data_IF_938270882150
#
_entry.id   IF_938270882150
#
_cell.length_a   1.000
_cell.length_b   1.000
_cell.length_c   1.000
_cell.angle_alpha   90.00
_cell.angle_beta   90.00
_cell.angle_gamma   90.00
#
_symmetry.space_group_name_H-M   'P 1'
#
loop_
_entity.id
_entity.type
_entity.pdbx_description
1 polymer ?
#
# COMPACT_ATOMS: atom_id res chain seq x y z
N UNK A 1 -42.93 48.45 -7.12
CA UNK A 1 -42.28 49.08 -5.86
C UNK A 1 -41.49 48.76 -4.90
N UNK A 2 -40.08 49.30 -4.62
CA UNK A 2 -39.14 49.06 -3.95
C UNK A 2 -38.74 49.65 -2.73
N UNK A 3 -38.58 49.46 -1.92
CA UNK A 3 -37.81 50.22 -0.57
C UNK A 3 -36.19 49.70 -0.47
N UNK A 4 -35.72 50.96 -0.40
CA UNK A 4 -34.32 51.12 0.65
C UNK A 4 -34.40 51.50 1.46
N UNK A 5 -33.48 51.01 2.20
CA UNK A 5 -32.76 51.80 3.43
C UNK A 5 -31.30 51.48 3.54
N UNK A 6 -30.38 52.38 3.32
CA UNK A 6 -28.97 53.00 3.31
C UNK A 6 -28.05 53.01 4.67
N UNK A 7 -27.09 52.60 4.81
CA UNK A 7 -25.59 53.20 5.60
C UNK A 7 -26.24 52.90 6.83
N UNK A 8 -24.77 52.52 7.54
CA UNK A 8 -23.58 53.47 8.63
C UNK A 8 -22.57 52.77 8.42
N UNK A 9 -21.27 53.07 7.86
CA UNK A 9 -19.75 52.70 7.89
C UNK A 9 -19.37 53.68 9.00
N UNK A 10 -18.51 53.63 10.30
CA UNK A 10 -16.93 53.90 9.37
C UNK A 10 -15.96 52.96 9.88
N UNK A 11 -14.98 52.99 9.66
CA UNK A 11 -13.83 52.35 9.31
C UNK A 11 -13.00 52.90 10.81
N UNK A 12 -11.95 52.15 10.76
CA UNK A 12 -9.93 52.02 11.42
C UNK A 12 -9.73 50.86 11.41
N UNK A 13 -9.11 50.88 9.56
CA UNK A 13 -7.59 50.09 10.06
C UNK A 13 -6.28 49.98 11.00
N UNK A 14 -5.63 49.00 11.15
CA UNK A 14 -4.65 48.64 11.45
C UNK A 14 -3.78 47.64 11.10
N UNK A 15 -3.03 47.80 10.17
CA UNK A 15 -2.26 46.71 9.41
C UNK A 15 -0.82 46.62 10.13
N UNK A 16 -0.70 44.89 10.20
CA UNK A 16 0.46 44.37 10.25
C UNK A 16 0.54 43.17 9.43
N UNK A 17 1.39 43.18 8.32
CA UNK A 17 1.27 42.13 7.20
C UNK A 17 2.42 40.68 7.75
N UNK A 18 1.80 39.60 7.67
CA UNK A 18 3.32 38.58 7.12
C UNK A 18 2.43 37.80 6.13
N UNK A 19 3.25 37.53 4.93
CA UNK A 19 2.95 37.26 3.79
C UNK A 19 2.82 36.18 3.56
N UNK A 20 1.64 35.23 2.73
CA UNK A 20 1.94 34.85 2.15
C UNK A 20 0.11 34.31 0.94
N UNK A 21 0.05 35.06 0.44
CA UNK A 21 -0.84 35.53 -0.38
C UNK A 21 -0.44 34.52 -2.36
N UNK A 22 -0.92 33.08 -1.71
CA UNK A 22 -1.54 32.28 -3.34
C UNK A 22 -3.05 31.95 -3.39
N UNK A 23 -3.06 33.01 -4.01
CA UNK A 23 -4.69 33.82 -4.67
C UNK A 23 -5.56 32.61 -5.25
N UNK A 24 -6.13 32.23 -5.16
CA UNK A 24 -7.50 31.77 -5.28
C UNK A 24 -7.40 31.74 -7.18
N UNK A 25 -7.26 30.52 -7.67
CA UNK A 25 -8.12 30.47 -9.07
C UNK A 25 -8.80 29.46 -8.63
N UNK A 26 -10.07 29.39 -9.02
CA UNK A 26 -11.39 27.99 -9.06
C UNK A 26 -10.72 27.39 -9.65
N UNK A 27 -10.30 26.34 -9.02
CA UNK A 27 -10.45 24.93 -9.65
C UNK A 27 -11.51 24.36 -9.33
N UNK A 28 -11.90 23.39 -10.66
CA UNK A 28 -13.50 23.02 -10.26
C UNK A 28 -13.26 21.68 -9.55
N UNK A 29 -14.07 21.29 -8.26
CA UNK A 29 -14.52 20.11 -7.18
C UNK A 29 -14.04 18.63 -8.01
N UNK A 30 -12.23 18.55 -8.18
CA UNK A 30 -11.41 17.50 -8.66
C UNK A 30 -10.77 16.60 -7.09
N UNK A 31 -11.05 17.26 -6.61
CA UNK A 31 -9.33 17.13 -5.42
C UNK A 31 -9.87 16.07 -4.49
N UNK A 32 -10.62 15.61 -4.83
CA UNK A 32 -11.53 14.69 -3.46
C UNK A 32 -11.33 12.84 -3.64
N UNK A 33 -11.46 12.67 -5.89
CA UNK A 33 -11.38 11.24 -5.85
C UNK A 33 -10.91 10.24 -5.86
N UNK A 34 -9.42 11.21 -5.50
CA UNK A 34 -8.18 9.81 -5.39
C UNK A 34 -7.41 9.94 -4.15
N UNK A 35 -6.48 8.91 -3.73
CA UNK A 35 -5.90 9.13 -2.70
C UNK A 35 -4.97 9.50 -2.79
N UNK A 36 -5.09 10.68 -1.83
CA UNK A 36 -3.46 11.87 -1.96
C UNK A 36 -2.29 11.59 -1.60
N UNK A 37 -1.48 12.02 -1.71
CA UNK A 37 0.34 11.58 -1.12
C UNK A 37 -0.16 11.29 -0.03
N UNK A 38 -0.83 12.02 0.88
CA UNK A 38 -0.56 12.09 2.46
C UNK A 38 -1.11 10.83 2.78
N UNK A 39 -2.13 10.22 2.47
CA UNK A 39 -3.18 9.29 2.72
C UNK A 39 -2.08 7.99 1.97
N UNK A 40 -1.65 7.94 1.14
CA UNK A 40 -0.75 7.15 0.73
C UNK A 40 0.68 6.75 1.36
N UNK A 41 0.99 8.00 1.78
CA UNK A 41 2.18 7.86 3.05
C UNK A 41 1.74 7.34 4.62
N UNK A 42 0.69 7.89 5.04
CA UNK A 42 -0.18 7.08 6.07
C UNK A 42 -0.19 5.79 5.92
N UNK A 43 -0.78 5.12 4.43
CA UNK A 43 -0.69 4.13 4.36
C UNK A 43 0.71 2.92 4.45
N UNK A 44 1.66 3.30 3.76
CA UNK A 44 2.96 3.39 4.31
C UNK A 44 3.27 2.78 5.50
N UNK A 45 2.85 3.82 6.18
CA UNK A 45 3.31 4.04 7.95
C UNK A 45 2.79 2.82 8.44
N UNK A 46 0.81 2.38 8.27
CA UNK A 46 0.23 1.38 8.59
C UNK A 46 0.82 -0.23 8.06
N UNK A 47 1.43 -0.19 6.60
CA UNK A 47 2.11 -1.59 6.09
C UNK A 47 3.57 -1.69 7.52
N UNK A 48 4.18 -0.46 7.23
CA UNK A 48 5.44 -0.78 8.15
C UNK A 48 5.46 -1.35 9.41
N UNK A 49 3.86 -1.00 10.21
CA UNK A 49 2.99 -1.32 11.78
C UNK A 49 3.02 -3.06 11.75
N UNK A 50 2.19 -3.54 10.12
CA UNK A 50 1.93 -4.64 10.15
C UNK A 50 3.29 -5.49 10.58
N UNK A 51 4.07 -5.08 9.60
CA UNK A 51 5.38 -5.82 9.57
C UNK A 51 6.39 -6.32 10.64
N UNK A 52 6.19 -4.82 11.48
CA UNK A 52 6.70 -4.64 12.96
C UNK A 52 5.74 -5.32 13.88
N UNK A 53 4.66 -5.81 13.25
CA UNK A 53 3.87 -6.97 14.33
C UNK A 53 4.42 -8.16 14.16
N UNK A 54 4.36 -8.50 12.82
CA UNK A 54 5.03 -9.45 12.97
C UNK A 54 6.17 -10.52 12.88
N UNK A 55 7.47 -9.41 13.05
CA UNK A 55 8.62 -9.88 13.88
C UNK A 55 8.20 -9.73 15.02
N UNK A 56 7.59 -8.75 15.83
CA UNK A 56 7.19 -9.16 17.08
C UNK A 56 6.75 -10.45 17.77
N UNK A 57 5.82 -10.37 17.10
CA UNK A 57 4.88 -11.90 17.64
C UNK A 57 6.02 -12.86 17.20
N UNK A 58 6.70 -13.11 16.06
CA UNK A 58 7.83 -14.00 15.94
C UNK A 58 9.39 -14.61 16.89
N UNK A 59 9.56 -12.95 17.05
CA UNK A 59 10.12 -12.81 18.19
C UNK A 59 9.95 -13.39 19.40
N UNK A 60 9.05 -13.06 19.99
CA UNK A 60 8.66 -13.69 21.09
C UNK A 60 8.12 -15.71 20.68
N UNK A 61 7.41 -15.67 19.86
CA UNK A 61 7.42 -16.89 19.32
C UNK A 61 8.85 -17.85 19.93
N UNK A 62 9.74 -17.18 19.31
CA UNK A 62 11.15 -17.63 19.41
C UNK A 62 11.93 -17.79 20.73
N UNK A 63 11.33 -16.54 21.58
CA UNK A 63 12.42 -16.67 22.71
C UNK A 63 11.49 -17.29 23.89
N UNK A 64 10.20 -18.23 23.51
CA UNK A 64 8.95 -18.54 24.18
C UNK A 64 9.61 -20.55 23.76
N UNK A 65 10.12 -20.30 22.77
CA UNK A 65 10.32 -21.93 22.09
C UNK A 65 9.71 -22.23 21.71
N UNK A 66 8.54 -21.83 20.88
CA UNK A 66 8.12 -21.84 19.56
C UNK A 66 8.08 -21.66 18.49
N UNK A 67 7.96 -22.68 17.68
CA UNK A 67 7.91 -22.35 16.33
C UNK A 67 7.44 -21.18 15.32
N UNK A 68 7.63 -19.81 15.27
CA UNK A 68 7.47 -18.47 14.97
C UNK A 68 6.28 -18.25 14.09
N UNK A 69 6.63 -18.92 12.79
CA UNK A 69 5.85 -18.97 11.53
C UNK A 69 4.30 -19.86 11.69
N UNK A 70 4.22 -21.29 12.49
CA UNK A 70 2.84 -21.40 13.07
C UNK A 70 2.43 -20.66 14.38
N UNK A 71 3.07 -19.90 14.42
CA UNK A 71 2.76 -19.09 15.80
C UNK A 71 2.21 -17.88 15.56
N UNK A 72 2.48 -16.82 13.98
CA UNK A 72 1.87 -15.83 13.55
C UNK A 72 0.68 -16.31 12.36
N UNK A 73 0.35 -17.57 12.56
CA UNK A 73 -0.33 -18.27 11.66
C UNK A 73 -1.56 -18.45 12.67
N UNK A 74 -1.47 -18.90 14.09
CA UNK A 74 -2.20 -18.71 14.83
C UNK A 74 -2.84 -17.45 15.74
N UNK A 75 -1.66 -16.64 15.26
CA UNK A 75 -1.55 -14.61 15.34
C UNK A 75 -3.01 -14.64 15.08
N UNK A 76 -2.91 -14.25 13.74
CA UNK A 76 -3.84 -14.22 12.33
C UNK A 76 -5.21 -15.01 12.54
N UNK A 77 -5.52 -15.75 13.58
CA UNK A 77 -6.27 -16.46 13.26
C UNK A 77 -7.77 -15.87 14.29
N UNK A 78 -6.55 -15.93 15.57
CA UNK A 78 -7.04 -14.51 16.67
C UNK A 78 -7.36 -13.32 16.38
N UNK A 79 -6.66 -13.08 15.75
CA UNK A 79 -6.98 -11.67 14.63
C UNK A 79 -8.69 -11.41 14.05
N UNK A 80 -8.33 -12.54 13.33
CA UNK A 80 -9.72 -12.86 12.57
C UNK A 80 -10.82 -12.95 13.81
N UNK A 81 -10.78 -13.41 14.70
CA UNK A 81 -11.48 -13.85 15.71
C UNK A 81 -12.02 -12.50 16.39
N UNK A 82 -11.32 -11.70 16.87
CA UNK A 82 -11.09 -10.12 17.37
C UNK A 82 -11.74 -9.28 16.41
N UNK A 83 -11.75 -9.60 15.58
CA UNK A 83 -12.18 -8.91 14.37
C UNK A 83 -13.85 -8.93 14.31
N UNK A 84 -14.05 -9.92 14.21
CA UNK A 84 -15.48 -10.66 13.96
C UNK A 84 -16.21 -10.11 15.39
N UNK A 85 -15.70 -10.11 16.48
CA UNK A 85 -16.68 -9.59 18.02
C UNK A 85 -16.38 -8.18 17.80
N UNK A 86 -15.24 -7.42 17.64
CA UNK A 86 -15.49 -5.77 17.68
C UNK A 86 -16.30 -5.55 16.37
N UNK A 87 -16.32 -5.90 15.37
CA UNK A 87 -17.30 -5.95 14.26
C UNK A 87 -18.73 -5.81 14.28
N UNK A 88 -19.06 -6.82 15.23
CA UNK A 88 -20.62 -7.35 15.37
C UNK A 88 -20.65 -6.42 16.31
N UNK A 89 -20.10 -5.38 17.46
CA UNK A 89 -20.37 -4.73 18.85
C UNK A 89 -21.18 -3.90 18.16
N UNK A 90 -22.05 -3.27 19.12
CA UNK A 90 -23.08 -2.36 19.06
C UNK A 90 -22.63 -0.78 19.38
N UNK A 91 -21.16 -1.06 20.28
CA UNK A 91 -20.51 0.08 20.97
C UNK A 91 -19.40 0.25 20.48
N UNK A 92 -19.11 0.70 19.34
CA UNK A 92 -18.38 0.80 18.79
C UNK A 92 -18.18 2.63 18.89
N UNK A 93 -16.56 2.60 19.84
CA UNK A 93 -16.05 4.17 20.00
C UNK A 93 -16.16 4.43 18.25
N UNK A 94 -16.97 5.35 17.94
CA UNK A 94 -16.73 6.04 16.02
C UNK A 94 -15.48 6.06 16.78
N UNK A 95 -15.00 7.11 17.11
CA UNK A 95 -14.00 7.52 17.62
C UNK A 95 -12.47 7.30 18.04
N UNK A 96 -12.29 5.81 18.03
CA UNK A 96 -10.73 5.16 18.70
C UNK A 96 -11.20 4.14 17.84
N UNK A 97 -10.04 4.17 16.69
CA UNK A 97 -9.51 3.04 16.17
C UNK A 97 -9.25 1.34 16.87
N UNK A 98 -9.22 0.29 16.33
CA UNK A 98 -9.29 -0.85 17.07
C UNK A 98 -7.74 -1.61 17.00
N UNK A 99 -7.24 -2.03 17.58
CA UNK A 99 -5.90 -2.77 17.80
C UNK A 99 -5.63 -3.16 16.81
N UNK A 100 -3.97 -3.06 16.30
CA UNK A 100 -3.46 -3.31 14.95
C UNK A 100 -3.98 -4.57 14.85
N UNK A 101 -3.85 -5.42 15.40
CA UNK A 101 -4.15 -7.01 14.70
C UNK A 101 -5.75 -6.56 14.21
N UNK A 102 -6.66 -6.15 14.64
CA UNK A 102 -7.84 -5.84 14.34
C UNK A 102 -8.45 -4.81 13.23
N UNK A 103 -7.43 -4.30 13.48
CA UNK A 103 -6.80 -3.06 12.14
C UNK A 103 -6.38 -3.67 10.89
N UNK A 104 -5.75 -5.00 11.19
CA UNK A 104 -4.77 -5.95 9.77
C UNK A 104 -6.04 -6.37 9.39
N UNK A 105 -6.88 -7.25 10.35
CA UNK A 105 -7.71 -8.32 9.30
C UNK A 105 -8.95 -6.94 8.69
N UNK A 106 -9.28 -6.31 9.25
CA UNK A 106 -9.81 -5.16 8.68
C UNK A 106 -9.52 -4.44 7.00
N UNK A 107 -8.08 -4.40 7.32
CA UNK A 107 -7.59 -3.60 6.20
C UNK A 107 -7.51 -4.65 5.44
N UNK A 108 -7.51 -5.89 5.48
CA UNK A 108 -7.30 -7.04 4.60
C UNK A 108 -8.77 -7.16 3.61
N UNK A 109 -10.09 -7.24 4.63
CA UNK A 109 -10.82 -7.62 4.22
C UNK A 109 -11.75 -6.15 3.18
N UNK A 110 -11.09 -5.28 3.37
CA UNK A 110 -11.49 -3.92 2.27
C UNK A 110 -10.20 -3.86 1.34
N UNK A 111 -9.26 -4.42 1.14
CA UNK A 111 -8.57 -4.65 0.31
C UNK A 111 -9.24 -5.44 -1.06
N UNK A 112 -10.72 -6.24 -0.61
CA UNK A 112 -11.04 -7.13 -1.40
C UNK A 112 -12.67 -6.60 -1.76
N UNK A 113 -12.79 -5.73 -3.03
CA UNK A 113 -13.53 -4.94 -3.10
C UNK A 113 -15.02 -5.39 -3.20
N UNK A 114 -15.48 -6.68 -3.62
CA UNK A 114 -16.12 -7.28 -3.90
C UNK A 114 -16.81 -8.33 -2.59
N UNK A 115 -15.99 -8.50 -2.36
CA UNK A 115 -15.79 -9.46 -0.53
C UNK A 115 -16.80 -8.16 0.73
N UNK A 116 -15.89 -6.98 0.18
CA UNK A 116 -16.43 -6.07 1.45
C UNK A 116 -17.58 -5.44 1.05
N UNK A 117 -18.06 -5.48 -0.40
CA UNK A 117 -19.43 -4.48 -0.66
C UNK A 117 -20.81 -5.47 -0.60
N UNK A 118 -19.95 -6.97 -0.48
CA UNK A 118 -21.22 -7.78 -0.11
C UNK A 118 -21.20 -8.01 1.50
N UNK A 119 -20.03 -8.09 2.19
CA UNK A 119 -20.59 -7.82 3.60
C UNK A 119 -21.57 -6.62 4.22
N UNK A 120 -21.18 -5.84 3.39
CA UNK A 120 -21.94 -4.48 4.02
C UNK A 120 -23.11 -4.45 3.17
N UNK A 121 -23.58 -5.06 2.18
CA UNK A 121 -25.03 -5.55 1.82
C UNK A 121 -25.95 -6.62 2.56
N UNK A 122 -25.12 -7.16 3.32
CA UNK A 122 -25.51 -8.35 4.23
C UNK A 122 -25.99 -7.75 5.62
N UNK A 123 -25.69 -6.14 5.87
CA UNK A 123 -25.71 -5.55 7.15
C UNK A 123 -24.69 -5.41 7.80
N UNK A 124 -23.17 -5.72 7.18
CA UNK A 124 -22.04 -4.97 7.93
C UNK A 124 -22.20 -4.02 8.56
N UNK A 125 -21.66 -3.74 9.41
CA UNK A 125 -21.55 -2.23 10.32
C UNK A 125 -20.64 -1.24 10.07
N UNK A 126 -20.08 -1.53 9.34
CA UNK A 126 -18.22 -0.78 9.15
C UNK A 126 -18.39 0.56 8.66
N UNK A 127 -19.05 0.48 7.59
CA UNK A 127 -19.31 1.88 6.73
C UNK A 127 -18.39 1.75 5.68
N UNK A 128 -19.07 2.73 4.92
CA UNK A 128 -18.36 3.21 3.16
C UNK A 128 -17.37 3.80 3.05
N UNK A 129 -16.93 5.08 4.49
CA UNK A 129 -16.08 6.12 4.39
C UNK A 129 -14.63 5.75 4.58
N UNK A 130 -14.43 4.38 4.86
CA UNK A 130 -13.03 3.41 5.36
C UNK A 130 -12.50 3.81 5.95
N UNK A 131 -10.61 3.87 6.11
CA UNK A 131 -9.94 4.30 7.15
C UNK A 131 -10.13 5.61 7.50
N UNK A 132 -9.92 6.20 8.45
CA UNK A 132 -9.69 7.38 9.23
C UNK A 132 -8.14 7.93 9.12
N UNK A 133 -7.51 8.00 8.10
CA UNK A 133 -6.08 7.96 8.27
C UNK A 133 -5.33 9.23 9.19
N UNK A 134 -5.84 10.45 9.50
CA UNK A 134 -5.66 11.33 10.62
C UNK A 134 -5.08 10.70 12.06
N UNK A 135 -5.98 9.42 12.26
CA UNK A 135 -6.02 8.31 13.24
C UNK A 135 -5.35 7.15 13.20
N UNK A 136 -4.50 6.89 12.48
CA UNK A 136 -3.44 5.66 11.93
C UNK A 136 -2.51 6.01 12.63
N UNK A 137 -1.59 7.51 12.95
CA UNK A 137 -0.74 7.68 13.25
C UNK A 137 -0.54 7.27 14.74
N UNK A 138 -1.05 6.55 15.22
CA UNK A 138 -1.11 6.16 16.80
C UNK A 138 -1.77 4.58 17.34
N UNK A 139 -1.52 3.47 16.12
CA UNK A 139 -2.23 2.56 16.91
C UNK A 139 -2.41 1.78 17.91
N UNK A 140 -3.22 1.39 18.94
CA UNK A 140 -2.78 0.97 19.66
C UNK A 140 -2.31 -0.37 19.92
N UNK A 141 -1.27 -0.44 20.69
CA UNK A 141 -0.39 -1.81 20.72
C UNK A 141 -1.17 -3.12 20.66
N UNK A 142 -1.39 -4.45 20.43
CA UNK A 142 -1.92 -5.64 20.59
C UNK A 142 -1.48 -5.93 21.75
N UNK A 143 -2.38 -6.61 22.94
CA UNK A 143 -1.66 -7.42 23.71
C UNK A 143 -1.81 -8.76 22.88
N UNK A 144 0.13 -8.96 22.69
CA UNK A 144 0.57 -10.58 22.71
C UNK A 144 0.58 -11.73 23.28
N UNK A 145 -0.44 -12.08 23.80
CA UNK A 145 -0.28 -12.96 24.70
C UNK A 145 -0.16 -14.38 24.22
N UNK A 146 0.91 -14.94 24.09
CA UNK A 146 0.88 -16.14 23.11
C UNK A 146 0.60 -17.63 24.35
N UNK A 147 0.42 -17.61 25.10
CA UNK A 147 -0.31 -18.53 25.47
C UNK A 147 -1.47 -18.54 24.91
N UNK A 148 -2.51 -17.41 25.14
CA UNK A 148 -3.70 -17.25 24.84
C UNK A 148 -4.21 -17.48 23.07
N UNK A 149 -2.73 -18.17 22.34
CA UNK A 149 -3.39 -18.50 21.13
C UNK A 149 -3.89 -19.76 20.96
N UNK A 150 -3.41 -20.47 22.04
CA UNK A 150 -4.20 -22.35 22.14
C UNK A 150 -5.76 -22.23 21.61
N UNK A 151 -6.36 -21.05 21.75
CA UNK A 151 -7.57 -21.77 21.40
C UNK A 151 -7.30 -21.33 19.67
N UNK A 152 -8.80 -23.07 19.60
CA UNK A 152 -8.69 -23.02 17.93
C UNK A 152 -9.90 -21.72 16.90
N UNK A 153 -9.22 -20.50 16.37
CA UNK A 153 -9.83 -20.10 15.88
C UNK A 153 -9.80 -20.39 14.49
N UNK A 154 -10.65 -20.34 13.38
CA UNK A 154 -10.52 -21.09 12.11
C UNK A 154 -9.90 -20.50 11.27
N UNK A 155 -9.82 -18.65 11.41
CA UNK A 155 -9.40 -17.70 10.42
C UNK A 155 -9.86 -17.09 9.30
N UNK A 156 -11.35 -17.60 9.40
CA UNK A 156 -12.45 -17.48 8.39
C UNK A 156 -13.65 -16.59 9.35
N UNK A 157 -14.09 -15.29 9.01
CA UNK A 157 -14.65 -14.39 9.48
C UNK A 157 -15.70 -14.67 8.80
N UNK A 158 -16.94 -14.68 9.90
CA UNK A 158 -18.05 -15.21 9.61
C UNK A 158 -19.18 -13.65 10.24
N UNK A 159 -20.00 -13.21 9.09
CA UNK A 159 -20.78 -11.90 9.46
C UNK A 159 -22.06 -13.11 9.88
N UNK A 160 -22.89 -12.46 11.24
CA UNK A 160 -23.81 -13.20 11.34
C UNK A 160 -24.85 -12.63 11.63
N UNK A 161 -26.26 -13.12 11.40
CA UNK A 161 -27.58 -12.81 11.67
C UNK A 161 -27.69 -12.46 13.22
N UNK A 162 -28.74 -11.98 13.25
CA UNK A 162 -29.37 -11.42 15.09
C UNK A 162 -29.79 -12.74 15.68
N UNK A 163 -30.35 -14.01 14.64
CA UNK A 163 -30.91 -15.10 15.29
C UNK A 163 -29.34 -15.82 15.29
N UNK A 164 -27.97 -15.76 14.94
CA UNK A 164 -26.59 -16.68 14.67
C UNK A 164 -26.58 -16.90 13.54
N UNK A 165 -27.34 -17.09 12.78
CA UNK A 165 -26.87 -17.78 11.38
C UNK A 165 -25.86 -17.08 10.60
N UNK A 166 -25.28 -17.93 9.86
CA UNK A 166 -23.86 -17.27 8.69
C UNK A 166 -24.76 -16.56 7.79
N UNK A 167 -24.39 -15.26 7.35
CA UNK A 167 -24.71 -14.74 6.22
C UNK A 167 -23.96 -14.72 4.92
N UNK A 168 -22.46 -14.27 5.34
CA UNK A 168 -21.11 -13.99 5.04
C UNK A 168 -20.30 -14.43 5.94
N UNK A 169 -18.81 -15.52 4.74
CA UNK A 169 -17.87 -15.94 5.47
C UNK A 169 -16.66 -15.93 4.45
N UNK A 170 -15.31 -15.50 4.66
CA UNK A 170 -14.35 -14.88 4.15
C UNK A 170 -13.15 -15.60 4.49
N UNK A 171 -11.95 -16.34 3.96
CA UNK A 171 -10.80 -17.33 4.66
C UNK A 171 -10.21 -15.99 4.58
N UNK A 172 -10.33 -14.89 5.67
CA UNK A 172 -9.72 -13.59 6.30
C UNK A 172 -8.05 -13.92 6.63
N UNK A 173 -8.20 -14.80 7.55
CA UNK A 173 -6.22 -15.14 7.73
C UNK A 173 -5.44 -15.44 6.31
N UNK A 174 -5.88 -15.62 5.62
CA UNK A 174 -5.51 -16.33 4.24
C UNK A 174 -5.13 -15.22 3.69
N UNK A 175 -6.05 -14.02 3.50
CA UNK A 175 -5.94 -12.78 2.59
C UNK A 175 -4.66 -12.10 3.79
N UNK A 176 -4.82 -11.79 4.84
CA UNK A 176 -3.98 -11.24 5.65
C UNK A 176 -1.96 -11.72 5.59
N UNK A 177 -2.06 -12.84 5.27
CA UNK A 177 -1.40 -13.80 5.12
C UNK A 177 -0.28 -13.25 3.32
N UNK A 178 -1.49 -12.79 2.46
CA UNK A 178 -1.32 -12.14 1.24
C UNK A 178 -0.88 -11.10 1.18
N UNK A 179 -1.31 -10.08 1.68
CA UNK A 179 -1.52 -8.36 2.37
C UNK A 179 -0.32 -8.44 3.06
N UNK A 180 0.34 -9.13 3.99
CA UNK A 180 1.78 -9.31 4.91
C UNK A 180 2.65 -9.41 3.70
N UNK A 181 2.61 -10.24 2.65
CA UNK A 181 3.43 -10.26 1.44
C UNK A 181 3.78 -8.65 0.59
N UNK A 182 3.10 -8.65 0.57
CA UNK A 182 2.86 -7.06 -0.23
C UNK A 182 3.46 -6.02 0.76
N UNK A 183 3.05 -6.20 2.17
CA UNK A 183 2.95 -5.16 2.93
C UNK A 183 5.29 -5.24 3.58
N UNK A 184 5.59 -6.24 3.50
CA UNK A 184 6.82 -6.47 3.36
C UNK A 184 7.87 -6.03 2.33
N UNK A 185 7.08 -5.92 0.94
CA UNK A 185 7.33 -5.59 -0.68
C UNK A 185 7.80 -4.04 -0.23
N UNK A 186 6.40 -3.21 0.16
CA UNK A 186 6.55 -2.32 0.30
C UNK A 186 7.66 -1.59 1.30
N UNK A 187 8.21 -1.99 2.55
CA UNK A 187 8.64 -1.66 3.48
C UNK A 187 9.93 -1.81 3.27
N UNK A 188 10.32 -2.54 2.78
CA UNK A 188 11.42 -2.84 1.67
C UNK A 188 12.17 -1.58 1.22
N UNK A 189 11.31 -1.09 0.10
CA UNK A 189 11.80 0.65 -0.64
C UNK A 189 11.75 1.43 0.61
N UNK A 190 11.28 1.53 1.93
CA UNK A 190 11.52 2.25 2.83
C UNK A 190 10.95 3.97 2.43
N UNK A 191 10.20 4.51 1.66
CA UNK A 191 10.27 5.54 0.64
C UNK A 191 9.72 6.59 1.73
N UNK A 192 8.53 6.08 2.72
CA UNK A 192 8.54 7.01 4.19
C UNK A 192 9.92 7.77 4.39
N UNK A 193 11.38 6.97 4.33
CA UNK A 193 12.43 8.24 4.77
C UNK A 193 12.76 8.66 3.46
N UNK A 194 12.80 8.52 2.27
CA UNK A 194 12.96 9.22 1.16
C UNK A 194 13.00 10.31 1.07
N UNK A 195 14.46 11.61 0.45
CA UNK A 195 14.08 12.56 0.40
C UNK A 195 12.67 12.77 -0.87
N UNK A 196 12.88 12.08 -1.75
CA UNK A 196 12.04 11.82 -3.17
C UNK A 196 10.09 11.94 -2.68
N UNK A 197 10.29 11.49 -1.34
CA UNK A 197 8.73 10.44 -1.30
C UNK A 197 7.38 11.08 -1.28
N UNK A 198 7.32 12.49 -1.51
CA UNK A 198 5.97 13.25 -2.07
C UNK A 198 6.16 13.23 -3.41
N UNK A 199 7.09 13.36 -3.95
CA UNK A 199 7.13 13.27 -5.76
C UNK A 199 7.30 11.43 -6.14
N UNK A 200 7.93 11.07 -5.69
CA UNK A 200 7.55 9.28 -5.68
C UNK A 200 6.38 8.96 -5.26
N UNK A 201 5.41 9.42 -4.20
CA UNK A 201 3.97 8.96 -4.31
C UNK A 201 2.79 9.93 -5.57
N UNK A 202 3.22 11.20 -5.87
CA UNK A 202 2.65 11.83 -6.69
C UNK A 202 2.96 10.94 -8.30
N UNK A 203 3.85 10.51 -8.42
CA UNK A 203 4.42 9.77 -10.23
C UNK A 203 3.35 8.47 -10.00
N UNK A 204 3.56 7.90 -9.01
CA UNK A 204 2.95 6.97 -8.56
C UNK A 204 1.22 6.64 -8.84
N UNK A 205 0.46 8.06 -8.26
CA UNK A 205 -0.78 8.26 -8.45
C UNK A 205 -1.33 8.67 -9.48
N UNK A 206 -0.25 8.96 -10.78
CA UNK A 206 -0.22 9.58 -12.12
C UNK A 206 -0.23 8.60 -12.75
N UNK A 207 0.09 7.42 -12.38
CA UNK A 207 0.53 5.84 -12.99
C UNK A 207 -0.87 5.41 -12.66
N UNK A 208 -1.44 5.51 -11.46
CA UNK A 208 -2.66 4.74 -11.63
C UNK A 208 -3.80 5.21 -12.04
N UNK A 209 -3.92 6.33 -12.59
CA UNK A 209 -4.66 7.00 -13.35
C UNK A 209 -4.72 6.28 -14.96
N UNK A 210 -3.33 6.26 -14.85
CA UNK A 210 -3.32 5.89 -16.58
C UNK A 210 -3.38 3.94 -16.84
N UNK A 211 -3.04 3.60 -15.63
CA UNK A 211 -3.72 2.36 -15.09
C UNK A 211 -5.06 1.83 -15.22
N UNK A 212 -5.89 2.94 -14.89
CA UNK A 212 -7.76 2.80 -14.64
C UNK A 212 -7.98 2.90 -16.24
N UNK A 213 -7.44 4.16 -16.77
CA UNK A 213 -7.42 4.10 -18.14
C UNK A 213 -7.50 3.28 -19.37
N UNK A 214 -6.22 2.24 -18.82
CA UNK A 214 -5.79 0.89 -19.65
C UNK A 214 -6.84 -0.33 -19.56
N UNK A 215 -7.74 -0.11 -17.97
CA UNK A 215 -8.74 -1.10 -17.48
C UNK A 215 -9.62 -0.70 -18.33
N UNK A 216 -10.38 0.82 -18.60
CA UNK A 216 -11.64 1.01 -19.16
C UNK A 216 -11.25 0.77 -20.33
N UNK A 217 -10.24 0.92 -21.07
CA UNK A 217 -10.47 0.90 -22.64
C UNK A 217 -9.99 -0.80 -23.58
N UNK A 218 -9.68 -1.29 -22.07
CA UNK A 218 -9.58 -2.79 -22.75
C UNK A 218 -10.30 -3.66 -21.86
N UNK A 219 -11.66 -3.56 -21.66
CA UNK A 219 -12.45 -4.68 -21.27
C UNK A 219 -12.34 -6.07 -21.31
N UNK A 220 -12.06 -6.83 -20.46
CA UNK A 220 -11.67 -8.33 -20.67
C UNK A 220 -10.26 -8.59 -20.70
N UNK A 221 -9.34 -7.52 -20.85
CA UNK A 221 -7.58 -8.02 -20.17
C UNK A 221 -7.53 -8.18 -19.08
N UNK A 222 -7.42 -8.51 -17.91
CA UNK A 222 -6.61 -8.65 -16.92
C UNK A 222 -5.37 -7.92 -16.79
N UNK A 223 -5.29 -6.61 -15.86
CA UNK A 223 -4.58 -6.11 -15.73
C UNK A 223 -3.66 -6.48 -14.29
N UNK A 224 -2.52 -6.39 -14.26
CA UNK A 224 -1.36 -6.58 -13.06
C UNK A 224 -0.14 -5.07 -12.95
N UNK A 225 -1.04 -4.75 -11.92
CA UNK A 225 -0.76 -3.18 -11.47
C UNK A 225 1.21 -3.82 -10.91
N UNK A 226 1.98 -2.84 -11.70
CA UNK A 226 3.45 -2.23 -10.97
C UNK A 226 2.82 -1.89 -9.37
N UNK A 227 4.54 -2.67 -8.54
CA UNK A 227 3.94 -1.95 -6.84
C UNK A 227 3.82 -0.89 -6.62
N UNK A 228 4.06 0.38 -7.41
CA UNK A 228 3.85 1.68 -6.55
C UNK A 228 2.50 2.08 -7.53
N UNK A 229 2.04 1.26 -8.24
CA UNK A 229 0.72 1.51 -9.20
C UNK A 229 -0.34 0.58 -7.57
N UNK A 230 0.30 -0.58 -7.57
CA UNK A 230 -0.86 -1.23 -6.50
C UNK A 230 -0.90 -0.82 -5.08
N UNK A 231 0.05 0.21 -5.15
CA UNK A 231 0.02 0.84 -3.58
C UNK A 231 -0.65 1.87 -3.28
N UNK A 232 -1.25 2.92 -4.54
CA UNK A 232 -2.52 3.56 -4.60
C UNK A 232 -3.35 2.49 -4.97
N UNK A 233 -3.56 1.93 -5.47
CA UNK A 233 -4.88 1.19 -5.32
C UNK A 233 -5.15 0.49 -4.44
N UNK A 234 -4.50 -0.05 -3.57
CA UNK A 234 -4.83 -0.90 -2.44
C UNK A 234 -5.61 0.39 -1.28
N UNK A 235 -4.66 1.66 -1.22
CA UNK A 235 -4.55 2.85 -0.73
C UNK A 235 -6.17 3.80 -0.90
N UNK A 236 -6.76 3.29 -1.80
CA UNK A 236 -7.84 3.79 -2.52
C UNK A 236 -9.16 2.87 -2.13
N UNK A 237 -9.01 1.44 -2.18
CA UNK A 237 -9.90 0.12 -1.70
C UNK A 237 -10.41 0.64 -0.62
N UNK A 238 -9.34 1.15 0.64
CA UNK A 238 -9.38 1.81 2.05
C UNK A 238 -10.26 2.62 2.14
N UNK A 239 -10.93 3.33 0.73
CA UNK A 239 -12.44 4.31 0.99
C UNK A 239 -12.91 3.33 0.45
N UNK A 240 -13.96 2.45 0.29
CA UNK A 240 -15.09 1.93 -0.16
C UNK A 240 -16.18 3.02 -1.13
N UNK A 241 -16.18 3.35 -0.76
CA UNK A 241 -17.61 4.51 -1.05
C UNK A 241 -16.63 5.58 -2.02
N UNK A 242 -15.65 5.98 -1.91
CA UNK A 242 -14.99 6.90 -2.99
C UNK A 242 -14.20 5.97 -4.19
N UNK A 243 -13.95 4.45 -3.76
CA UNK A 243 -13.19 3.53 -4.95
C UNK A 243 -14.34 3.14 -5.71
N UNK A 244 -15.56 2.68 -5.19
CA UNK A 244 -16.46 2.42 -5.90
C UNK A 244 -17.14 3.50 -6.72
N UNK A 245 -17.16 4.99 -6.42
CA UNK A 245 -17.67 5.90 -7.34
C UNK A 245 -16.62 6.50 -8.41
N UNK A 246 -15.19 6.05 -7.77
CA UNK A 246 -14.52 6.53 -8.88
C UNK A 246 -14.24 4.91 -10.54
N UNK A 247 -14.20 4.18 -9.38
CA UNK A 247 -14.33 2.84 -10.46
C UNK A 247 -15.23 2.97 -11.05
N UNK A 248 -16.71 2.92 -10.93
CA UNK A 248 -18.01 2.96 -12.20
C UNK A 248 -18.04 4.13 -12.60
N UNK A 249 -17.43 5.40 -12.41
CA UNK A 249 -17.42 6.79 -13.15
C UNK A 249 -15.97 6.20 -14.69
N UNK A 250 -15.05 5.55 -14.28
CA UNK A 250 -13.78 5.52 -15.00
C UNK A 250 -13.81 4.03 -15.90
N UNK A 251 -14.65 3.06 -15.14
CA UNK A 251 -14.74 1.93 -15.99
C UNK A 251 -16.25 1.14 -16.42
N UNK A 252 -17.28 1.94 -15.41
CA UNK A 252 -18.77 1.33 -15.81
C UNK A 252 -18.96 0.31 -14.71
N UNK A 253 -17.94 -0.18 -14.23
CA UNK A 253 -18.11 -1.39 -13.24
C UNK A 253 -17.29 -1.29 -11.96
N UNK A 254 -17.59 -1.38 -10.55
CA UNK A 254 -16.21 -1.93 -9.94
C UNK A 254 -15.16 -3.01 -10.15
N UNK A 255 -14.12 -2.32 -10.09
CA UNK A 255 -12.70 -3.11 -10.76
C UNK A 255 -12.62 -3.66 -9.28
N UNK A 256 -11.95 -4.65 -9.39
CA UNK A 256 -12.21 -5.74 -8.58
C UNK A 256 -10.47 -6.10 -8.51
N UNK A 257 -10.06 -6.69 -7.13
CA UNK A 257 -8.34 -6.40 -6.83
C UNK A 257 -8.03 -7.94 -6.26
N UNK A 258 -8.08 -9.23 -7.46
CA UNK A 258 -7.89 -10.18 -7.04
C UNK A 258 -6.31 -10.82 -7.19
N UNK A 259 -6.18 -10.79 -5.95
CA UNK A 259 -4.49 -11.28 -5.34
C UNK A 259 -4.22 -12.82 -5.07
N UNK A 260 -5.18 -13.45 -6.00
CA UNK A 260 -5.30 -14.77 -5.49
C UNK A 260 -4.83 -15.45 -6.92
N UNK A 261 -4.40 -14.68 -7.77
CA UNK A 261 -3.63 -14.91 -9.09
C UNK A 261 -2.51 -15.92 -9.61
N UNK A 262 -1.96 -16.90 -9.75
CA UNK A 262 -0.65 -17.63 -9.45
C UNK A 262 0.18 -16.93 -10.20
N UNK A 263 1.77 -17.14 -9.22
CA UNK A 263 3.01 -16.65 -10.42
C UNK A 263 3.61 -16.81 -11.65
N UNK A 264 3.05 -17.99 -12.06
CA UNK A 264 3.49 -17.99 -13.57
C UNK A 264 2.67 -16.99 -14.51
N UNK A 265 0.97 -17.13 -14.23
CA UNK A 265 0.13 -16.36 -14.91
C UNK A 265 0.23 -14.99 -14.21
N UNK A 266 0.93 -14.40 -13.81
CA UNK A 266 1.29 -13.12 -13.34
C UNK A 266 2.45 -12.19 -14.16
N UNK A 267 3.08 -13.41 -14.61
CA UNK A 267 4.40 -13.13 -15.42
C UNK A 267 3.33 -12.76 -16.98
N UNK A 268 2.72 -13.81 -17.36
CA UNK A 268 2.59 -13.42 -18.83
C UNK A 268 1.57 -12.01 -19.14
N UNK A 269 0.45 -11.89 -17.81
CA UNK A 269 0.01 -10.44 -18.09
C UNK A 269 0.96 -9.55 -17.69
N UNK A 270 2.01 -9.53 -17.22
CA UNK A 270 2.82 -8.07 -17.14
C UNK A 270 3.32 -7.71 -18.12
N UNK A 271 3.78 -9.21 -18.79
CA UNK A 271 4.52 -9.01 -20.31
C UNK A 271 3.26 -8.55 -21.35
N UNK A 272 2.23 -8.96 -21.23
CA UNK A 272 1.43 -7.71 -22.19
C UNK A 272 0.61 -6.75 -21.79
N UNK A 273 0.72 -6.23 -20.22
CA UNK A 273 0.63 -5.01 -20.03
C UNK A 273 1.91 -3.90 -20.23
N UNK A 274 2.99 -4.33 -20.50
CA UNK A 274 3.97 -3.66 -20.76
C UNK A 274 4.23 -3.56 -22.44
N UNK A 275 3.66 -4.04 -22.94
CA UNK A 275 3.03 -3.52 -24.54
C UNK A 275 2.45 -2.93 -24.46
N UNK A 276 0.99 -3.39 -23.95
CA UNK A 276 0.01 -2.08 -24.12
C UNK A 276 0.11 -0.88 -23.23
N UNK A 277 1.01 -0.35 -22.10
CA UNK A 277 1.48 0.65 -21.52
C UNK A 277 2.48 1.59 -22.59
N UNK A 278 3.21 0.73 -23.18
CA UNK A 278 4.15 1.73 -24.30
C UNK A 278 3.38 2.11 -25.43
N UNK A 279 2.78 1.08 -26.07
CA UNK A 279 1.84 1.96 -27.24
C UNK A 279 0.36 2.44 -27.16
N UNK A 280 0.44 2.96 -25.44
CA UNK A 280 -1.04 3.66 -25.22
C UNK A 280 -0.28 5.01 -24.68
N UNK A 281 1.01 5.31 -23.74
CA UNK A 281 1.44 6.03 -23.17
C UNK A 281 2.94 6.49 -23.85
N UNK A 282 3.69 6.00 -24.61
CA UNK A 282 5.12 6.10 -24.97
C UNK A 282 6.65 6.13 -24.42
N UNK A 283 5.66 5.24 -22.99
CA UNK A 283 6.77 5.15 -21.83
C UNK A 283 7.20 3.75 -21.41
N UNK A 284 7.87 3.20 -20.89
CA UNK A 284 7.96 2.50 -19.94
C UNK A 284 6.88 1.96 -18.73
N UNK A 285 6.67 0.46 -19.02
CA UNK A 285 5.86 -0.01 -18.16
C UNK A 285 6.25 0.05 -16.20
N UNK A 286 7.51 -0.96 -16.57
CA UNK A 286 8.31 -1.08 -15.36
C UNK A 286 9.46 0.22 -15.30
N UNK A 287 9.28 0.57 -14.13
CA UNK A 287 10.60 1.75 -13.86
C UNK A 287 11.22 1.04 -12.04
N UNK A 288 12.76 1.48 -11.75
CA UNK A 288 13.21 1.26 -11.06
C UNK A 288 12.51 2.38 -9.80
N UNK A 289 12.66 1.58 -8.44
CA UNK A 289 11.78 1.89 -7.31
C UNK A 289 12.72 2.50 -6.88
N UNK A 290 13.66 2.74 -6.94
CA UNK A 290 14.86 3.14 -5.73
C UNK A 290 15.37 4.33 -5.62
N UNK A 291 15.53 4.60 -4.45
CA UNK A 291 15.82 6.57 -4.29
C UNK A 291 16.67 6.92 -5.24
N UNK A 292 17.49 6.66 -5.36
CA UNK A 292 18.33 6.89 -6.44
C UNK A 292 17.69 7.44 -7.99
N UNK A 293 16.83 6.40 -8.36
CA UNK A 293 16.06 6.49 -9.36
C UNK A 293 15.16 8.07 -9.60
N UNK A 294 14.18 7.31 -8.27
CA UNK A 294 13.25 7.98 -8.14
C UNK A 294 13.62 9.36 -7.24
N UNK A 295 14.53 9.97 -6.78
CA UNK A 295 15.48 11.01 -6.54
C UNK A 295 15.67 11.99 -7.68
N UNK A 296 16.42 11.02 -8.87
CA UNK A 296 16.44 11.70 -10.28
C UNK A 296 15.08 11.91 -11.01
N UNK A 297 14.25 11.21 -11.01
CA UNK A 297 13.07 11.51 -11.60
C UNK A 297 12.45 12.82 -11.22
N UNK A 298 12.92 12.85 -9.62
CA UNK A 298 12.25 13.89 -8.85
C UNK A 298 12.75 14.92 -8.85
N UNK A 299 14.23 15.26 -9.24
CA UNK A 299 15.38 16.70 -9.05
C UNK A 299 15.85 16.45 -7.98
N UNK A 300 15.85 15.60 -7.31
CA UNK A 300 16.63 15.56 -6.47
C UNK A 300 17.98 15.54 -6.61
N UNK A 301 19.06 16.29 -6.01
CA UNK A 301 20.47 16.00 -6.17
C UNK A 301 20.78 14.81 -5.85
N UNK A 302 21.64 14.10 -6.36
CA UNK A 302 21.92 12.59 -5.80
C UNK A 302 22.94 12.65 -5.03
N UNK A 303 23.74 13.72 -4.46
CA UNK A 303 24.26 13.47 -3.25
C UNK A 303 23.82 13.72 -1.96
N UNK A 304 22.33 14.07 -1.70
CA UNK A 304 21.44 14.11 -0.87
C UNK A 304 20.61 12.61 -0.65
N UNK A 305 20.30 12.32 -1.58
CA UNK A 305 19.72 10.92 -1.70
C UNK A 305 21.26 10.20 -1.13
N UNK A 306 22.48 9.95 -1.66
CA UNK A 306 22.97 8.91 -1.17
C UNK A 306 24.07 9.13 0.25
N UNK A 307 23.69 10.50 0.99
CA UNK A 307 23.90 10.87 2.23
C UNK A 307 22.90 10.38 2.79
N UNK A 308 21.46 10.59 2.74
CA UNK A 308 20.32 9.87 3.54
C UNK A 308 20.25 8.32 3.63
N UNK A 309 20.99 7.73 2.43
CA UNK A 309 20.94 6.21 2.20
C UNK A 309 22.35 5.85 3.31
N UNK A 310 23.42 6.53 3.65
CA UNK A 310 24.26 6.35 4.56
C UNK A 310 23.76 6.27 5.95
N UNK A 311 22.88 7.38 6.02
CA UNK A 311 22.03 7.68 7.63
C UNK A 311 21.60 6.64 7.78
N UNK A 312 20.47 6.05 6.96
CA UNK A 312 19.70 4.57 7.12
C UNK A 312 20.57 3.69 7.21
N UNK A 313 21.57 3.77 6.26
CA UNK A 313 22.00 2.10 6.76
C UNK A 313 23.23 2.06 8.19
N UNK A 314 23.86 3.37 8.57
CA UNK A 314 24.13 3.25 9.84
C UNK A 314 23.06 3.37 11.14
N UNK A 315 22.37 3.67 11.16
CA UNK A 315 20.95 3.65 11.77
C UNK A 315 20.45 2.36 12.18
N UNK A 316 20.93 1.43 11.47
CA UNK A 316 19.97 0.50 11.16
C UNK A 316 20.94 -1.12 12.28
N UNK A 317 22.18 -0.20 12.66
CA UNK A 317 22.68 -1.19 13.98
C UNK A 317 21.52 -1.77 15.43
N UNK A 318 20.00 -0.85 15.57
CA UNK A 318 19.46 -0.91 16.36
C UNK A 318 18.10 -1.70 16.20
N UNK A 319 17.41 -1.86 14.72
CA UNK A 319 16.63 -2.23 14.20
C UNK A 319 16.46 -3.05 13.58
N UNK A 320 16.16 -4.62 13.91
CA UNK A 320 15.78 -5.80 13.07
C UNK A 320 14.90 -5.81 11.94
N UNK A 321 15.45 -4.93 10.78
CA UNK A 321 15.11 -4.99 9.18
C UNK A 321 15.78 -5.75 8.64
N UNK A 322 15.75 -7.20 8.70
CA UNK A 322 16.47 -8.13 7.55
C UNK A 322 16.06 -7.73 6.08
N UNK A 323 16.62 -7.19 5.35
CA UNK A 323 16.89 -7.12 3.81
C UNK A 323 16.09 -5.55 3.09
N UNK A 324 16.13 -4.87 4.00
CA UNK A 324 16.19 -3.50 3.30
C UNK A 324 16.84 -3.59 2.34
N UNK A 325 16.64 -4.11 0.61
CA UNK A 325 17.19 -4.40 -0.03
C UNK A 325 17.70 -3.13 -0.73
N UNK A 326 17.50 -1.76 -0.44
CA UNK A 326 17.66 -0.30 -1.28
C UNK A 326 17.76 -0.75 -2.81
N UNK A 327 16.72 -1.08 -3.28
CA UNK A 327 17.03 -2.12 -4.76
C UNK A 327 18.08 -1.32 -5.38
N UNK A 328 19.16 -1.36 -5.10
CA UNK A 328 20.47 -1.29 -5.74
C UNK A 328 20.31 -0.68 -7.36
N UNK A 329 20.65 -0.05 -8.67
CA UNK A 329 19.92 -0.09 -10.04
C UNK A 329 20.86 -1.51 -10.23
N UNK A 330 21.77 -2.36 -9.44
CA UNK A 330 21.90 -3.62 -10.05
C UNK A 330 21.46 -4.59 -10.15
N UNK A 331 20.48 -4.79 -8.81
CA UNK A 331 19.83 -5.96 -8.34
C UNK A 331 18.20 -5.30 -8.92
N UNK A 332 18.00 -4.67 -9.73
CA UNK A 332 16.33 -4.34 -10.04
C UNK A 332 15.99 -5.06 -11.46
N UNK A 333 16.84 -5.96 -12.23
CA UNK A 333 16.76 -6.72 -13.58
C UNK A 333 15.98 -6.09 -14.58
N UNK A 334 15.83 -5.36 -14.82
CA UNK A 334 15.47 -4.32 -16.04
C UNK A 334 15.28 -2.95 -15.92
N UNK A 335 16.77 -2.21 -15.86
CA UNK A 335 16.46 -0.70 -16.32
C UNK A 335 16.27 -0.52 -17.59
N UNK A 336 15.90 0.52 -18.02
CA UNK A 336 15.71 1.44 -19.17
C UNK A 336 17.24 1.96 -18.94
N UNK A 337 18.40 1.38 -19.87
CA UNK A 337 19.28 2.01 -20.25
C UNK A 337 19.49 3.78 -20.21
N UNK A 338 18.69 4.48 -20.63
CA UNK A 338 18.29 5.27 -20.44
C UNK A 338 18.43 6.56 -19.20
N UNK A 339 18.35 6.15 -18.31
CA UNK A 339 17.60 6.66 -16.82
C UNK A 339 19.32 6.81 -16.09
N UNK A 340 20.11 5.97 -16.10
CA UNK A 340 21.37 6.23 -15.75
C UNK A 340 22.43 7.18 -16.22
N UNK A 341 23.19 8.68 -15.28
CA UNK A 341 24.07 8.79 -15.64
C UNK A 341 25.01 8.17 -16.55
N UNK A 342 25.99 8.16 -17.53
CA UNK A 342 27.28 7.22 -17.70
C UNK A 342 28.25 7.71 -16.43
N UNK A 343 28.52 5.97 -15.66
CA UNK A 343 29.00 5.70 -15.23
C UNK A 343 31.00 6.04 -15.58
N UNK A 344 31.59 6.81 -15.65
CA UNK A 344 32.95 6.73 -16.08
C UNK A 344 33.81 5.25 -15.62
N UNK A 345 34.26 4.56 -16.33
CA UNK A 345 34.78 3.41 -16.25
C UNK A 345 34.11 1.68 -16.28
N UNK A 346 32.57 2.03 -16.59
CA UNK A 346 32.50 0.96 -16.86
C UNK A 346 32.40 -0.04 -18.22
N UNK A 347 33.49 -0.39 -18.48
CA UNK A 347 33.74 -1.48 -19.59
C UNK A 347 32.31 -1.97 -19.79
N UNK A 348 32.11 -1.91 -21.22
CA UNK A 348 30.80 -1.97 -21.83
C UNK A 348 30.58 -3.52 -21.92
N UNK A 349 29.40 -4.20 -21.42
CA UNK A 349 28.65 -5.29 -21.73
C UNK A 349 27.67 -5.15 -22.20
N UNK A 350 27.42 -5.50 -23.71
CA UNK A 350 26.93 -5.78 -24.80
C UNK A 350 26.76 -7.26 -24.56
N UNK A 351 25.56 -7.27 -25.46
CA UNK A 351 24.44 -8.92 -25.33
C UNK A 351 23.92 -9.49 -24.22
N UNK A 352 22.43 -9.40 -24.18
CA UNK A 352 21.61 -9.93 -25.30
C UNK A 352 21.49 -11.78 -24.87
N UNK A 353 20.46 -12.14 -24.49
CA UNK A 353 19.81 -12.55 -24.09
C UNK A 353 18.74 -13.15 -23.02
N UNK A 354 17.88 -13.26 -23.20
CA UNK A 354 16.61 -14.34 -24.04
C UNK A 354 17.12 -15.62 -23.52
N UNK A 355 15.60 -16.05 -23.35
CA UNK A 355 15.22 -17.91 -22.75
C UNK A 355 15.46 -17.98 -21.70
N UNK A 356 14.45 -18.87 -21.46
CA UNK A 356 14.50 -19.42 -19.76
C UNK A 356 15.08 -20.86 -19.70
N UNK A 357 15.28 -21.41 -18.64
CA UNK A 357 15.77 -22.25 -18.08
C UNK A 357 14.85 -22.49 -16.63
N UNK A 358 13.82 -23.83 -16.86
CA UNK A 358 13.79 -24.94 -15.71
C UNK A 358 14.62 -26.08 -15.71
N UNK A 359 15.24 -26.42 -14.38
CA UNK A 359 15.91 -27.95 -14.42
C UNK A 359 16.36 -27.56 -13.39
N UNK A 360 15.96 -28.61 -12.19
CA UNK A 360 16.63 -29.11 -11.35
C UNK A 360 18.34 -29.02 -10.65
N UNK A 361 18.65 -29.02 -9.62
CA UNK A 361 20.18 -28.94 -9.55
C UNK A 361 20.52 -28.05 -8.33
N UNK A 362 20.68 -28.37 -7.31
CA UNK A 362 21.02 -27.00 -6.09
C UNK A 362 22.57 -26.49 -6.42
N UNK A 363 23.34 -25.36 -5.83
CA UNK A 363 24.10 -25.02 -5.47
C UNK A 363 23.87 -24.67 -4.05
N UNK A 364 24.67 -24.84 -3.13
CA UNK A 364 25.99 -24.82 -2.94
C UNK A 364 26.89 -23.56 -2.52
N UNK A 365 26.62 -23.23 -1.53
CA UNK A 365 28.11 -22.79 -0.93
C UNK A 365 29.05 -21.87 -1.66
N UNK A 366 29.09 -20.40 -1.26
CA UNK A 366 30.75 -20.03 -1.87
C UNK A 366 30.98 -18.97 -0.79
N UNK A 367 31.61 -19.01 0.28
CA UNK A 367 32.04 -17.80 1.47
C UNK A 367 33.10 -17.55 1.22
N UNK A 368 33.55 -16.65 1.47
CA UNK A 368 34.97 -15.53 2.08
C UNK A 368 35.99 -15.15 1.05
N UNK A 369 36.30 -13.73 1.12
CA UNK A 369 37.64 -13.83 1.57
C UNK A 369 38.33 -13.78 0.25
N UNK A 370 39.01 -13.47 -0.92
CA UNK A 370 40.06 -12.06 -1.03
C UNK A 370 39.85 -11.14 -2.11
#
# INVERSE_FOLDING_TARGET
MPAILSNQTPSVELRQASKLDLSAQSQPTTSHELPSVAECAAHLQLLETFVALQGTVQLLAADAGLAPEHTWDLYCNRAVARFEEWSASADRPTERMPSVDVLMAWHALMLHPKAYARFIELGGKLGLDGMKWSEISNPTAPNIDLPSLTSAHTGVFTHRSQTGTPLFTYPLAAAIQRQLSFSVKMSRHAWLRSPSLASTLAQSQTRYVRFFHLIATHPGTVMVPTLDIDLVWHTHQLSPARYLAYSKRTTGKLVDHDDEIEDERLGELAGDMQGLWASTFGEGYHVCLCWTCEGGRAGVDGRVVEERLRDEETGRGVLPLADLAFPRCGDCGEHPETCCPPVEGAAGCGSGCGGGCGGEGGCGSCGAMR
#
